data_IF_989406803263
#
_entry.id   IF_989406803263
#
_cell.length_a   1.000
_cell.length_b   1.000
_cell.length_c   1.000
_cell.angle_alpha   90.00
_cell.angle_beta   90.00
_cell.angle_gamma   90.00
#
_symmetry.space_group_name_H-M   'P 1'
#
loop_
_entity.id
_entity.type
_entity.pdbx_description
1 polymer ?
#
# COMPACT_ATOMS: atom_id res chain seq x y z
N UNK A 1 0.17 6.23 63.16
CA UNK A 1 0.82 6.50 62.00
C UNK A 1 2.10 5.71 61.12
N UNK A 2 1.59 4.84 60.09
CA UNK A 2 2.67 4.24 59.51
C UNK A 2 2.82 4.55 58.34
N UNK A 3 4.00 5.11 57.97
CA UNK A 3 4.78 6.08 56.79
C UNK A 3 5.36 4.80 55.97
N UNK A 4 4.23 3.98 54.84
CA UNK A 4 5.00 3.74 53.64
C UNK A 4 5.77 4.42 52.95
N UNK A 5 7.02 3.86 52.51
CA UNK A 5 7.66 4.29 51.83
C UNK A 5 7.84 3.68 50.83
N UNK A 6 7.06 4.07 49.90
CA UNK A 6 6.84 2.98 48.50
C UNK A 6 7.62 3.71 47.78
N UNK A 7 8.78 3.31 46.99
CA UNK A 7 10.01 3.17 46.31
C UNK A 7 9.44 3.82 44.92
N UNK A 8 9.16 4.96 44.58
CA UNK A 8 9.22 6.12 43.45
C UNK A 8 11.08 5.63 42.55
N UNK A 9 10.85 4.94 42.04
CA UNK A 9 11.98 5.21 41.13
C UNK A 9 12.25 3.75 39.67
N UNK A 10 11.63 3.01 39.71
CA UNK A 10 11.97 2.20 38.22
C UNK A 10 10.65 1.29 37.85
N UNK A 11 9.73 2.22 37.03
CA UNK A 11 7.91 2.14 37.12
C UNK A 11 7.77 2.62 35.61
N UNK A 12 8.37 3.74 34.75
CA UNK A 12 7.21 4.36 34.25
C UNK A 12 8.64 4.83 33.18
N UNK A 13 8.82 3.92 32.27
CA UNK A 13 9.32 3.94 31.03
C UNK A 13 8.68 2.44 29.92
N UNK A 14 7.50 2.29 30.07
CA UNK A 14 6.81 1.54 29.25
C UNK A 14 5.66 2.44 28.81
N UNK A 15 5.35 2.11 27.70
CA UNK A 15 3.68 2.96 27.07
C UNK A 15 4.22 4.35 26.87
N UNK A 16 5.08 4.93 25.92
CA UNK A 16 4.75 4.93 24.63
C UNK A 16 5.18 5.44 23.31
N UNK A 17 5.58 3.99 22.89
CA UNK A 17 5.67 4.02 21.72
C UNK A 17 4.53 3.76 20.33
N UNK A 18 3.72 5.24 20.89
CA UNK A 18 2.73 5.09 20.02
C UNK A 18 3.39 5.67 18.52
N UNK A 19 3.40 4.61 17.78
CA UNK A 19 4.09 4.26 16.40
C UNK A 19 2.99 5.62 15.63
N UNK A 20 3.94 5.91 15.13
CA UNK A 20 3.22 7.77 14.28
C UNK A 20 2.79 6.55 13.33
N UNK A 21 2.18 6.92 12.27
CA UNK A 21 2.18 6.13 10.90
C UNK A 21 3.32 7.02 10.37
N UNK A 22 3.99 5.74 9.20
CA UNK A 22 5.82 6.48 8.77
C UNK A 22 4.90 7.08 7.94
N UNK A 23 5.86 8.06 7.19
CA UNK A 23 5.27 9.01 6.01
C UNK A 23 4.81 8.45 4.71
N UNK A 24 5.30 6.86 4.78
CA UNK A 24 4.98 5.91 3.55
C UNK A 24 3.31 5.72 4.27
N UNK A 25 3.50 5.46 5.35
CA UNK A 25 1.67 5.04 5.89
C UNK A 25 1.01 6.33 5.30
N UNK A 26 1.38 7.16 5.84
CA UNK A 26 0.39 8.84 6.00
C UNK A 26 0.16 8.78 4.43
N UNK A 27 0.92 8.55 3.54
CA UNK A 27 1.10 8.93 2.11
C UNK A 27 0.14 7.97 1.47
N UNK A 28 0.55 6.83 1.50
CA UNK A 28 -0.88 5.43 1.30
C UNK A 28 -2.07 5.66 1.32
N UNK A 29 -2.05 6.30 2.99
CA UNK A 29 -3.67 6.66 3.36
C UNK A 29 -3.93 7.60 2.85
N UNK A 30 -3.32 8.77 2.40
CA UNK A 30 -4.03 9.82 1.60
C UNK A 30 -4.17 9.86 0.35
N UNK A 31 -3.58 8.85 -0.71
CA UNK A 31 -3.90 8.94 -1.92
C UNK A 31 -5.25 8.04 -1.93
N UNK A 32 -5.13 8.46 -3.29
CA UNK A 32 -6.77 8.26 -4.07
C UNK A 32 -6.72 8.14 -5.28
N UNK A 33 -7.36 6.85 -6.24
CA UNK A 33 -7.38 6.95 -7.46
C UNK A 33 -9.20 6.81 -7.65
N UNK A 34 -9.33 8.04 -9.27
CA UNK A 34 -10.50 7.79 -9.13
C UNK A 34 -11.12 6.84 -9.76
N UNK A 35 -12.18 6.43 -9.34
CA UNK A 35 -13.15 4.63 -9.70
C UNK A 35 -12.79 3.97 -9.07
N UNK A 36 -12.02 3.80 -8.31
CA UNK A 36 -11.61 2.82 -7.12
C UNK A 36 -11.46 3.35 -6.25
N UNK A 37 -12.11 1.86 -4.80
CA UNK A 37 -12.16 2.02 -3.79
C UNK A 37 -10.73 1.63 -2.98
N UNK A 38 -10.28 2.29 -1.88
CA UNK A 38 -9.04 1.56 -1.45
C UNK A 38 -9.66 0.79 -0.24
N UNK A 39 -9.19 -0.63 -0.38
CA UNK A 39 -9.71 -1.79 0.51
C UNK A 39 -8.59 -1.88 1.34
N UNK A 40 -7.11 -2.02 1.79
CA UNK A 40 -6.37 -2.15 2.47
C UNK A 40 -5.79 -1.03 2.74
N UNK A 41 -4.24 -0.80 3.59
CA UNK A 41 -3.08 -0.16 3.79
C UNK A 41 -2.80 -1.37 4.90
N UNK A 42 -1.27 -1.47 3.95
CA UNK A 42 -0.35 -2.41 4.94
C UNK A 42 0.77 -1.48 5.31
N UNK A 43 1.75 -2.16 6.30
CA UNK A 43 2.88 -1.55 6.39
C UNK A 43 3.61 -2.58 6.13
N UNK A 44 4.75 -2.53 5.47
CA UNK A 44 5.86 -3.39 5.07
C UNK A 44 6.96 -3.39 5.91
N UNK A 45 7.11 -4.98 6.13
CA UNK A 45 8.36 -4.74 7.04
C UNK A 45 9.74 -5.25 6.64
N UNK A 46 10.58 -4.62 7.10
CA UNK A 46 11.90 -4.05 6.63
C UNK A 46 12.41 -4.62 7.67
N UNK A 47 12.23 -5.20 9.04
CA UNK A 47 12.85 -4.76 10.12
C UNK A 47 12.35 -4.22 10.89
N UNK A 48 13.33 -3.23 11.95
CA UNK A 48 13.02 -2.75 13.27
C UNK A 48 12.58 -1.39 12.74
N UNK A 49 12.59 -0.55 11.68
CA UNK A 49 11.36 0.45 11.04
C UNK A 49 10.71 -0.15 9.85
N UNK A 50 9.44 -0.18 10.13
CA UNK A 50 8.89 0.03 8.67
C UNK A 50 8.54 1.24 8.00
N UNK A 51 9.63 1.41 6.81
CA UNK A 51 9.74 2.58 6.23
C UNK A 51 8.68 2.66 4.97
N UNK A 52 8.27 1.38 4.97
CA UNK A 52 7.44 1.12 3.70
C UNK A 52 6.08 1.30 3.88
N UNK A 53 5.10 1.50 2.94
CA UNK A 53 3.57 1.14 3.30
C UNK A 53 3.11 0.74 1.85
N UNK A 54 2.08 -0.49 1.98
CA UNK A 54 1.32 -0.72 0.45
C UNK A 54 -0.22 -0.26 0.95
N UNK A 55 -0.91 0.50 -0.32
CA UNK A 55 -2.21 0.33 -0.12
C UNK A 55 -2.87 -0.22 -1.48
N UNK A 56 -3.95 -0.84 -1.30
CA UNK A 56 -4.58 -1.49 -2.16
C UNK A 56 -5.98 -0.92 -2.49
N UNK A 57 -6.27 -1.07 -4.14
CA UNK A 57 -7.58 -0.75 -4.31
C UNK A 57 -7.97 -1.65 -5.23
N UNK A 58 -9.26 -1.52 -4.89
CA UNK A 58 -10.27 -2.13 -6.23
C UNK A 58 -11.01 -1.64 -6.96
N UNK A 59 -11.49 -1.77 -8.34
CA UNK A 59 -12.58 -0.97 -9.27
C UNK A 59 -12.25 -1.52 -10.26
N UNK A 60 -12.98 -0.98 -11.39
CA UNK A 60 -13.24 -1.55 -12.97
C UNK A 60 -12.34 -1.27 -13.25
N UNK A 61 -11.56 -2.13 -14.86
CA UNK A 61 -11.00 -1.93 -15.47
C UNK A 61 -10.58 -0.67 -16.09
N UNK A 62 -9.46 -0.20 -15.67
CA UNK A 62 -9.27 1.18 -16.27
C UNK A 62 -9.52 1.41 -17.54
N UNK A 63 -10.26 2.58 -18.21
CA UNK A 63 -9.94 2.96 -19.93
C UNK A 63 -9.00 3.86 -19.57
N UNK A 64 -8.59 3.85 -21.14
CA UNK A 64 -6.99 2.94 -20.86
C UNK A 64 -5.57 3.58 -20.56
N UNK A 65 -5.75 4.57 -19.54
CA UNK A 65 -4.88 4.83 -18.58
C UNK A 65 -4.94 4.80 -17.10
N UNK A 66 -5.02 4.23 -16.67
CA UNK A 66 -5.60 3.84 -14.78
C UNK A 66 -4.70 4.61 -13.84
N UNK A 67 -3.21 5.36 -14.18
CA UNK A 67 -2.76 5.92 -13.74
C UNK A 67 -2.32 7.49 -14.07
N UNK A 68 -3.51 7.76 -15.04
CA UNK A 68 -3.74 9.14 -15.41
C UNK A 68 -4.57 9.85 -14.30
N UNK A 69 -5.19 9.03 -12.89
CA UNK A 69 -6.02 9.00 -12.11
C UNK A 69 -5.62 9.03 -10.71
N UNK A 70 -4.06 8.77 -10.61
CA UNK A 70 -3.80 8.48 -9.32
C UNK A 70 -3.36 9.74 -8.76
N UNK A 71 -3.65 10.32 -7.71
CA UNK A 71 -3.08 11.34 -6.55
C UNK A 71 -2.74 10.51 -5.31
N UNK A 72 -1.06 10.86 -5.85
CA UNK A 72 -0.31 10.48 -4.29
C UNK A 72 0.29 12.36 -3.89
N UNK A 73 0.32 12.46 -2.32
CA UNK A 73 0.17 13.55 -2.16
C UNK A 73 1.81 13.46 -1.86
N UNK A 74 2.60 14.77 -2.41
CA UNK A 74 4.06 15.34 -2.59
C UNK A 74 4.68 14.39 -3.34
N UNK A 75 4.23 13.12 -3.87
CA UNK A 75 5.36 12.16 -5.09
C UNK A 75 4.06 12.67 -6.24
N UNK A 76 5.03 13.14 -7.76
CA UNK A 76 4.63 13.25 -8.80
C UNK A 76 4.48 11.98 -9.27
N UNK A 77 3.67 11.16 -9.78
CA UNK A 77 4.21 9.92 -10.83
C UNK A 77 4.14 10.13 -12.45
N UNK A 78 5.08 9.32 -12.90
CA UNK A 78 5.37 9.65 -14.25
C UNK A 78 4.60 8.00 -14.95
N UNK A 79 3.83 7.70 -16.18
CA UNK A 79 3.33 6.42 -16.26
C UNK A 79 5.19 5.72 -16.62
N UNK A 80 5.01 4.46 -16.25
CA UNK A 80 5.71 3.26 -16.45
C UNK A 80 5.35 2.67 -18.04
N UNK A 81 6.51 2.74 -18.68
CA UNK A 81 6.46 2.18 -20.26
C UNK A 81 5.78 0.69 -20.15
N UNK A 82 4.86 0.06 -20.69
CA UNK A 82 4.12 -1.07 -20.62
C UNK A 82 5.71 -2.34 -20.59
N UNK A 83 5.62 -3.21 -20.50
CA UNK A 83 6.70 -4.28 -21.02
C UNK A 83 6.69 -4.58 -22.14
N UNK A 84 7.67 -5.01 -22.54
CA UNK A 84 8.12 -4.79 -24.04
C UNK A 84 6.97 -6.46 -24.50
N UNK A 85 6.37 -7.17 -23.65
CA UNK A 85 5.80 -8.34 -24.38
C UNK A 85 4.20 -7.84 -23.69
N UNK A 86 4.07 -6.55 -23.49
CA UNK A 86 2.64 -6.03 -23.54
C UNK A 86 2.56 -4.42 -24.07
N UNK A 87 3.01 -4.38 -25.56
CA UNK A 87 2.80 -3.06 -26.11
C UNK A 87 1.46 -2.21 -26.02
N UNK A 88 0.57 -2.83 -26.08
CA UNK A 88 -0.72 -1.94 -25.85
C UNK A 88 -1.69 -2.78 -24.99
N UNK A 89 -3.18 -1.65 -24.40
CA UNK A 89 -3.71 -2.31 -23.46
C UNK A 89 -4.61 -2.94 -23.89
N UNK A 90 -4.74 -4.78 -24.08
CA UNK A 90 -4.94 -6.00 -23.92
C UNK A 90 -5.49 -6.27 -22.90
N UNK A 91 -6.39 -5.76 -22.22
CA UNK A 91 -7.35 -6.80 -21.41
C UNK A 91 -7.56 -8.51 -21.22
N UNK A 92 -7.47 -9.16 -22.48
CA UNK A 92 -7.65 -10.52 -22.45
C UNK A 92 -6.42 -10.91 -22.45
N UNK A 93 -5.34 -9.99 -22.98
CA UNK A 93 -3.73 -10.77 -23.43
C UNK A 93 -2.98 -10.79 -21.54
N UNK A 94 -3.59 -9.87 -20.72
CA UNK A 94 -2.72 -9.63 -19.48
C UNK A 94 -3.26 -10.75 -18.40
N UNK A 95 -4.20 -11.08 -18.58
CA UNK A 95 -4.89 -12.38 -17.68
C UNK A 95 -3.82 -12.76 -16.85
N UNK A 96 -3.30 -12.50 -15.61
CA UNK A 96 -2.04 -13.43 -14.95
C UNK A 96 -0.71 -12.64 -14.69
N UNK A 97 -0.77 -11.60 -15.73
CA UNK A 97 0.41 -10.85 -15.07
C UNK A 97 0.89 -9.06 -14.44
N UNK A 98 1.61 -9.24 -13.32
CA UNK A 98 1.35 -8.17 -12.34
C UNK A 98 2.50 -7.11 -13.11
N UNK A 99 2.30 -5.51 -13.52
CA UNK A 99 3.31 -4.92 -13.94
C UNK A 99 3.19 -3.29 -13.58
N UNK A 100 4.39 -2.56 -13.63
CA UNK A 100 4.42 -1.10 -12.80
C UNK A 100 3.53 -0.88 -13.93
N UNK A 101 2.76 0.39 -13.35
CA UNK A 101 2.03 1.29 -14.64
C UNK A 101 2.27 2.71 -14.05
N UNK A 102 2.99 3.21 -12.68
CA UNK A 102 3.75 4.26 -12.83
C UNK A 102 4.46 4.18 -11.79
N UNK A 103 5.26 5.29 -11.60
CA UNK A 103 6.37 5.66 -10.77
C UNK A 103 6.96 6.77 -10.25
N UNK A 104 7.27 7.32 -9.28
CA UNK A 104 7.36 8.77 -8.52
C UNK A 104 8.74 8.51 -7.80
N UNK A 105 9.33 9.97 -7.29
CA UNK A 105 10.21 9.97 -6.39
C UNK A 105 10.41 11.45 -6.09
N UNK A 106 10.58 11.42 -4.62
CA UNK A 106 11.03 13.04 -4.09
C UNK A 106 12.43 13.04 -4.46
N UNK A 107 12.97 14.28 -3.72
CA UNK A 107 14.36 14.35 -3.90
C UNK A 107 15.23 13.48 -2.74
N UNK A 108 13.84 13.43 -1.90
CA UNK A 108 14.86 12.77 -0.75
C UNK A 108 14.46 11.45 -0.32
N UNK A 109 14.41 10.84 -1.74
CA UNK A 109 14.36 9.52 -1.78
C UNK A 109 12.90 8.74 -1.68
N UNK A 110 12.05 9.13 -1.18
CA UNK A 110 10.81 8.67 -1.00
C UNK A 110 10.13 8.72 -2.21
N UNK A 111 9.47 7.13 -2.44
CA UNK A 111 9.31 7.29 -3.76
C UNK A 111 7.71 5.95 -4.01
N UNK A 112 6.90 6.32 -4.80
CA UNK A 112 5.67 5.73 -5.01
C UNK A 112 6.02 4.53 -6.23
N UNK A 113 5.05 3.65 -6.22
CA UNK A 113 4.57 2.95 -7.34
C UNK A 113 3.60 2.28 -7.33
N UNK A 114 2.89 2.17 -8.91
CA UNK A 114 1.28 1.77 -8.63
C UNK A 114 1.83 0.64 -9.75
N UNK A 115 1.11 -0.91 -9.41
CA UNK A 115 1.44 -1.68 -9.91
C UNK A 115 -0.03 -2.75 -10.30
N UNK A 116 -0.81 -3.07 -11.34
CA UNK A 116 -1.81 -4.26 -11.55
C UNK A 116 -1.81 -5.09 -11.03
N UNK A 117 -2.54 -5.93 -9.91
CA UNK A 117 -2.52 -7.38 -9.61
C UNK A 117 -3.76 -7.51 -10.48
N UNK A 118 -3.05 -8.90 -10.80
CA UNK A 118 -3.81 -10.12 -11.60
C UNK A 118 -4.55 -11.49 -11.15
N UNK A 119 -4.20 -11.27 -9.61
CA UNK A 119 -3.99 -12.25 -8.78
C UNK A 119 -3.84 -12.26 -7.65
N UNK A 120 -4.99 -11.19 -7.06
CA UNK A 120 -4.67 -10.89 -5.71
C UNK A 120 -5.23 -11.61 -5.04
N UNK A 121 -4.62 -11.56 -3.57
CA UNK A 121 -4.86 -12.39 -2.76
C UNK A 121 -5.78 -11.56 -1.67
N UNK A 122 -6.79 -12.53 -1.46
CA UNK A 122 -7.78 -11.95 -0.19
C UNK A 122 -7.29 -11.60 1.05
N UNK A 123 -6.12 -12.10 1.52
CA UNK A 123 -5.34 -11.46 3.18
C UNK A 123 -3.93 -11.28 2.51
N UNK A 124 -3.84 -10.41 3.19
CA UNK A 124 -2.61 -10.34 3.43
C UNK A 124 -1.84 -10.31 4.72
N UNK A 125 -0.58 -10.46 5.11
CA UNK A 125 0.17 -10.59 6.50
C UNK A 125 0.65 -9.01 7.23
N UNK A 126 -0.07 -8.61 8.04
CA UNK A 126 0.10 -7.49 8.80
C UNK A 126 1.69 -7.99 9.19
N UNK A 127 2.31 -6.75 9.32
CA UNK A 127 4.08 -6.51 10.24
C UNK A 127 4.29 -7.46 11.40
N UNK A 128 4.88 -8.43 10.96
CA UNK A 128 5.37 -9.77 12.24
C UNK A 128 4.79 -10.56 12.16
N UNK A 129 3.61 -11.10 11.18
CA UNK A 129 3.19 -12.17 10.62
C UNK A 129 2.06 -12.73 11.48
N UNK A 130 1.69 -11.87 12.55
CA UNK A 130 0.79 -12.66 13.52
C UNK A 130 -0.48 -12.10 13.63
N UNK A 131 -0.91 -11.08 12.21
CA UNK A 131 -2.21 -11.00 11.99
C UNK A 131 -2.33 -10.98 10.42
N UNK A 132 -3.72 -11.14 10.14
CA UNK A 132 -3.95 -10.95 8.53
C UNK A 132 -4.69 -10.27 8.09
N UNK A 133 -4.39 -9.15 7.20
CA UNK A 133 -5.73 -8.11 6.65
C UNK A 133 -6.12 -8.73 5.76
N UNK A 134 -7.72 -8.54 5.68
CA UNK A 134 -8.52 -8.90 4.99
C UNK A 134 -8.63 -8.16 3.74
N UNK A 135 -7.88 -8.15 2.29
CA UNK A 135 -7.56 -7.00 1.54
C UNK A 135 -8.80 -6.70 0.97
N UNK A 136 -9.53 -8.18 0.34
CA UNK A 136 -10.72 -7.86 -0.64
C UNK A 136 -12.00 -8.65 0.15
N UNK A 137 -13.17 -8.10 0.42
CA UNK A 137 -14.35 -8.83 0.35
C UNK A 137 -14.56 -10.17 -0.47
N UNK A 138 -15.65 -11.23 0.10
CA UNK A 138 -15.68 -12.53 -0.70
C UNK A 138 -16.56 -11.70 -2.36
N UNK A 139 -17.41 -11.04 -2.17
CA UNK A 139 -18.28 -10.03 -3.61
C UNK A 139 -16.91 -9.65 -4.29
N UNK A 140 -15.89 -8.59 -4.21
CA UNK A 140 -14.47 -8.28 -4.62
C UNK A 140 -13.94 -9.53 -5.59
N UNK A 141 -13.38 -10.35 -4.54
CA UNK A 141 -12.64 -11.18 -5.21
C UNK A 141 -13.79 -11.94 -6.07
N UNK A 142 -14.70 -12.44 -5.94
CA UNK A 142 -15.07 -12.94 -7.03
C UNK A 142 -15.45 -12.14 -8.02
N UNK A 143 -15.51 -10.64 -8.21
CA UNK A 143 -15.54 -10.05 -8.99
C UNK A 143 -14.61 -10.06 -9.83
N UNK A 144 -13.37 -9.50 -9.29
CA UNK A 144 -11.93 -9.58 -9.93
C UNK A 144 -11.29 -11.14 -10.78
N UNK A 145 -11.96 -12.02 -10.10
CA UNK A 145 -11.97 -13.59 -10.84
C UNK A 145 -12.80 -13.46 -12.04
N UNK A 146 -14.15 -12.87 -11.92
CA UNK A 146 -15.36 -12.80 -13.17
C UNK A 146 -14.49 -11.99 -14.20
N UNK A 147 -13.24 -11.18 -13.91
CA UNK A 147 -12.62 -9.87 -15.08
C UNK A 147 -13.48 -8.52 -14.85
N UNK A 148 -14.53 -8.46 -14.15
CA UNK A 148 -15.38 -7.22 -13.68
C UNK A 148 -14.75 -6.18 -12.99
N UNK A 149 -14.13 -6.57 -11.85
CA UNK A 149 -13.11 -5.31 -11.12
C UNK A 149 -11.94 -6.20 -11.38
N UNK A 150 -10.47 -4.61 -11.04
CA UNK A 150 -9.27 -5.11 -11.23
C UNK A 150 -8.63 -4.75 -9.75
N UNK A 151 -7.43 -5.24 -9.43
CA UNK A 151 -6.73 -4.72 -8.09
C UNK A 151 -5.62 -3.85 -8.79
N UNK A 152 -5.36 -2.94 -8.14
CA UNK A 152 -4.01 -1.70 -8.12
C UNK A 152 -3.86 -2.10 -6.54
N UNK A 153 -2.50 -2.27 -6.71
CA UNK A 153 -1.60 -2.03 -5.53
C UNK A 153 -0.26 -0.94 -5.76
N UNK A 154 -0.50 0.04 -4.82
CA UNK A 154 0.04 1.25 -4.84
C UNK A 154 1.41 1.31 -3.42
N UNK A 155 2.94 0.93 -3.88
CA UNK A 155 3.50 0.71 -2.63
C UNK A 155 4.20 2.64 -2.22
N UNK A 156 4.52 2.78 -1.49
CA UNK A 156 5.16 3.90 -0.89
C UNK A 156 6.63 3.65 -0.47
N UNK A 157 7.81 3.66 -0.48
CA UNK A 157 8.38 3.19 0.15
C UNK A 157 9.66 4.29 0.10
N UNK A 158 10.95 4.11 1.40
CA UNK A 158 12.02 5.15 1.33
C UNK A 158 11.41 6.48 2.04
N UNK A 159 10.28 6.59 2.95
CA UNK A 159 9.95 7.89 3.54
C UNK A 159 10.34 7.48 4.85
N UNK A 160 11.84 7.96 5.38
CA UNK A 160 12.15 8.09 6.50
C UNK A 160 13.40 9.17 6.77
N UNK A 161 13.77 9.05 7.78
CA UNK A 161 15.24 10.01 7.92
C UNK A 161 16.41 8.58 7.67
N UNK A 162 16.68 9.24 6.50
CA UNK A 162 18.48 8.55 5.73
C UNK A 162 19.44 8.89 7.43
#
# INVERSE_FOLDING_TARGET
>A
MVVVVLAAGIGYVVATWHVRPTEARRLAEATTIAGFTRTAVVDDDHGDSPTDATAYFVGPPPEPDPVKDVDIPTIPLSPAPPPPTAPEWDPTRYAGVDFAAAKGQRVDGCAAAVTFETHPKQYLPEVGGRKTVRMLTDEQLAAVQAGSLIVIELLVANCGPH
#
